data_IF_360391128001
#
_entry.id   IF_360391128001
#
_cell.length_a   1.000
_cell.length_b   1.000
_cell.length_c   1.000
_cell.angle_alpha   90.00
_cell.angle_beta   90.00
_cell.angle_gamma   90.00
#
_symmetry.space_group_name_H-M   'P 1'
#
loop_
_entity.id
_entity.type
_entity.pdbx_description
1 polymer ?
#
# COMPACT_ATOMS: atom_id res chain seq x y z
N UNK A 1 -17.39 -7.56 4.73
CA UNK A 1 -17.36 -6.11 5.42
C UNK A 1 -17.72 -6.40 6.74
N UNK A 2 -16.20 -6.55 7.16
CA UNK A 2 -15.64 -6.16 8.50
C UNK A 2 -15.91 -4.41 9.06
N UNK A 3 -15.29 -4.00 8.03
CA UNK A 3 -15.09 -2.06 8.05
C UNK A 3 -15.96 -1.43 8.43
N UNK A 4 -17.46 -2.14 7.97
CA UNK A 4 -18.87 -0.80 8.05
C UNK A 4 -20.03 -2.26 9.16
N UNK A 5 -19.37 -2.65 10.22
CA UNK A 5 -20.36 -3.77 11.15
C UNK A 5 -21.01 -2.55 11.95
N UNK A 6 -20.90 -1.57 12.03
CA UNK A 6 -21.57 -0.26 13.15
C UNK A 6 -22.35 0.68 12.16
N UNK A 7 -22.48 0.41 11.22
CA UNK A 7 -22.60 1.11 9.69
C UNK A 7 -24.47 1.24 9.94
N UNK A 8 -24.90 1.93 9.51
CA UNK A 8 -26.40 2.59 10.01
C UNK A 8 -27.32 2.30 8.30
N UNK A 9 -28.01 1.16 8.60
CA UNK A 9 -28.11 0.95 7.01
C UNK A 9 -29.74 1.99 6.62
N UNK A 10 -29.79 2.50 5.45
CA UNK A 10 -30.77 3.30 4.66
C UNK A 10 -31.02 2.30 3.47
N UNK A 11 -32.45 2.37 3.00
CA UNK A 11 -32.92 1.79 1.62
C UNK A 11 -32.35 3.46 0.75
N UNK A 12 -32.43 3.13 -0.44
CA UNK A 12 -32.48 4.21 -1.69
C UNK A 12 -33.68 5.15 -1.24
N UNK A 13 -34.42 4.82 -1.18
CA UNK A 13 -35.31 5.66 -1.00
C UNK A 13 -35.69 6.47 0.26
N UNK A 14 -35.04 6.45 1.21
CA UNK A 14 -34.64 6.80 2.91
C UNK A 14 -33.52 8.37 2.39
N UNK A 15 -32.34 7.41 1.94
CA UNK A 15 -31.30 8.07 1.40
C UNK A 15 -31.49 9.90 0.65
N UNK A 16 -32.36 9.14 -0.12
CA UNK A 16 -32.75 10.10 -1.27
C UNK A 16 -33.98 11.46 -0.62
N UNK A 17 -34.52 11.05 0.37
CA UNK A 17 -35.22 11.97 1.43
C UNK A 17 -34.66 12.78 2.04
N UNK A 18 -33.08 12.40 2.84
CA UNK A 18 -32.37 12.64 4.01
C UNK A 18 -31.62 13.76 2.63
N UNK A 19 -31.01 13.28 1.81
CA UNK A 19 -30.40 14.37 0.51
C UNK A 19 -28.86 14.21 1.37
N UNK A 20 -28.29 14.57 0.09
CA UNK A 20 -26.66 14.46 -0.16
C UNK A 20 -26.33 15.39 1.72
N UNK A 21 -26.34 16.52 1.92
CA UNK A 21 -25.89 17.31 3.16
C UNK A 21 -26.23 16.71 4.42
N UNK A 22 -27.91 15.70 4.08
CA UNK A 22 -28.20 15.07 5.75
C UNK A 22 -26.93 13.34 6.15
N UNK A 23 -26.65 12.69 4.63
CA UNK A 23 -26.22 11.75 5.03
C UNK A 23 -24.56 12.15 4.69
N UNK A 24 -23.90 13.19 4.68
CA UNK A 24 -22.71 13.70 5.28
C UNK A 24 -22.60 14.10 6.96
N UNK A 25 -23.70 14.76 7.22
CA UNK A 25 -24.19 15.03 8.53
C UNK A 25 -24.05 13.80 9.70
N UNK A 26 -24.74 12.98 9.10
CA UNK A 26 -25.05 11.81 9.68
C UNK A 26 -23.50 10.88 10.06
N UNK A 27 -23.11 11.06 8.23
CA UNK A 27 -21.73 10.15 8.33
C UNK A 27 -20.38 11.15 9.31
N UNK A 28 -20.49 11.79 9.32
CA UNK A 28 -19.92 12.60 10.60
C UNK A 28 -19.88 12.47 11.98
N UNK A 29 -21.56 12.75 11.76
CA UNK A 29 -21.56 12.65 13.51
C UNK A 29 -21.98 11.20 14.34
N UNK A 30 -22.64 10.50 13.51
CA UNK A 30 -22.90 8.86 13.54
C UNK A 30 -21.96 7.61 13.35
N UNK A 31 -21.28 7.80 12.33
CA UNK A 31 -20.34 6.99 11.86
C UNK A 31 -21.17 6.86 10.62
N UNK A 32 -20.94 5.76 9.46
CA UNK A 32 -20.73 5.27 7.95
C UNK A 32 -22.33 5.13 8.19
N UNK A 33 -22.59 5.79 7.23
CA UNK A 33 -23.84 4.85 6.51
C UNK A 33 -24.13 4.10 5.41
N UNK A 34 -24.64 3.12 5.22
CA UNK A 34 -25.02 2.07 4.25
C UNK A 34 -26.10 2.55 3.78
N UNK A 35 -25.94 2.60 2.16
CA UNK A 35 -26.99 2.48 1.62
C UNK A 35 -27.62 1.18 0.50
N UNK A 36 -29.12 1.19 0.80
CA UNK A 36 -29.52 -0.76 0.45
C UNK A 36 -30.18 -0.05 -0.64
N UNK A 37 -30.20 -1.64 -1.44
CA UNK A 37 -31.61 -1.21 -2.54
C UNK A 37 -32.40 -2.82 -2.89
N UNK A 38 -33.01 -2.94 -2.30
CA UNK A 38 -33.91 -4.27 -1.82
C UNK A 38 -33.10 -5.22 -1.38
N UNK A 39 -32.91 -4.78 0.18
CA UNK A 39 -31.76 -5.33 1.15
C UNK A 39 -30.34 -5.64 0.77
N UNK A 40 -29.99 -5.13 -0.52
CA UNK A 40 -28.80 -5.19 -0.75
C UNK A 40 -27.82 -4.15 -0.84
N UNK A 41 -26.85 -3.97 0.06
CA UNK A 41 -26.09 -2.99 0.03
C UNK A 41 -25.28 -2.12 -0.97
N UNK A 42 -25.50 -0.90 -1.61
CA UNK A 42 -25.13 -0.83 -2.97
C UNK A 42 -24.19 0.72 -2.89
N UNK A 43 -23.82 1.15 -2.04
CA UNK A 43 -22.92 2.59 -1.74
C UNK A 43 -22.89 2.58 -0.15
N UNK A 44 -21.71 3.62 0.53
CA UNK A 44 -21.58 3.52 1.49
C UNK A 44 -21.17 4.90 1.39
N UNK A 45 -21.56 5.55 2.74
CA UNK A 45 -21.42 7.19 3.23
C UNK A 45 -20.31 6.86 3.84
N UNK A 46 -19.16 7.34 4.39
CA UNK A 46 -18.01 6.94 5.22
C UNK A 46 -17.50 8.39 5.32
N UNK A 47 -17.38 9.22 7.21
CA UNK A 47 -16.20 10.36 7.11
C UNK A 47 -14.65 9.73 6.29
N UNK A 48 -14.19 10.82 6.61
CA UNK A 48 -13.19 11.03 5.56
C UNK A 48 -12.24 10.51 6.23
N UNK A 49 -11.94 11.00 7.62
CA UNK A 49 -10.94 9.97 8.49
C UNK A 49 -11.01 8.76 8.64
N UNK A 50 -11.81 8.00 8.54
CA UNK A 50 -12.29 6.44 8.44
C UNK A 50 -11.95 6.24 6.79
N UNK A 51 -11.94 6.39 6.01
CA UNK A 51 -11.52 6.10 4.56
C UNK A 51 -9.53 6.22 4.35
N UNK A 52 -9.66 7.38 5.36
CA UNK A 52 -7.89 7.55 5.11
C UNK A 52 -7.25 6.85 6.33
N UNK A 53 -7.93 6.14 7.62
CA UNK A 53 -7.28 5.21 8.00
C UNK A 53 -7.24 3.67 7.50
N UNK A 54 -8.26 3.56 6.51
CA UNK A 54 -8.40 2.11 5.82
C UNK A 54 -7.31 2.21 4.70
N UNK A 55 -7.03 3.23 4.41
CA UNK A 55 -6.35 3.46 2.85
C UNK A 55 -4.69 3.38 3.64
N UNK A 56 -4.83 3.91 4.55
CA UNK A 56 -3.20 3.73 5.85
C UNK A 56 -2.82 2.66 5.83
N UNK A 57 -4.17 1.56 6.70
CA UNK A 57 -3.47 0.04 6.94
C UNK A 57 -3.52 -0.63 6.12
N UNK A 58 -3.84 0.07 4.65
CA UNK A 58 -3.91 -1.03 3.65
C UNK A 58 -2.22 -0.56 2.92
N UNK A 59 -1.95 0.46 2.66
CA UNK A 59 -0.17 0.78 2.72
C UNK A 59 0.50 0.24 3.68
N UNK A 60 0.49 0.05 5.23
CA UNK A 60 1.07 -0.65 6.28
C UNK A 60 1.30 -2.17 5.86
N UNK A 61 -0.13 -2.28 5.43
CA UNK A 61 -0.09 -3.98 5.29
C UNK A 61 0.47 -4.66 4.09
N UNK A 62 1.07 -3.55 2.84
CA UNK A 62 1.77 -3.79 1.61
C UNK A 62 3.42 -3.75 2.31
N UNK A 63 3.52 -2.64 2.97
CA UNK A 63 5.16 -2.36 3.57
C UNK A 63 5.26 -3.82 4.46
N UNK A 64 4.53 -3.94 5.35
CA UNK A 64 4.54 -5.66 5.85
C UNK A 64 4.72 -6.76 5.01
N UNK A 65 3.80 -6.99 4.12
CA UNK A 65 4.62 -7.93 2.77
C UNK A 65 5.52 -7.82 2.59
N UNK A 66 5.59 -6.83 2.33
CA UNK A 66 7.38 -6.85 1.54
C UNK A 66 8.61 -7.28 2.08
N UNK A 67 8.23 -6.26 3.66
CA UNK A 67 9.69 -6.80 4.71
C UNK A 67 9.34 -8.28 4.74
N UNK A 68 8.33 -9.04 5.46
CA UNK A 68 7.83 -10.71 5.52
C UNK A 68 8.37 -11.23 4.21
N UNK A 69 8.04 -10.72 2.73
CA UNK A 69 8.27 -11.55 1.49
C UNK A 69 10.29 -11.52 1.36
N UNK A 70 10.98 -10.48 1.72
CA UNK A 70 12.41 -10.14 1.55
C UNK A 70 13.02 -10.92 2.95
N UNK A 71 12.36 -11.00 4.13
CA UNK A 71 12.70 -11.97 5.17
C UNK A 71 12.62 -13.37 5.04
N UNK A 72 11.46 -14.36 4.36
CA UNK A 72 11.55 -15.23 3.83
C UNK A 72 12.26 -15.68 2.54
N UNK A 73 12.91 -14.56 1.66
CA UNK A 73 14.04 -14.95 0.76
C UNK A 73 14.88 -15.01 0.88
N UNK A 74 15.20 -14.15 1.74
CA UNK A 74 16.70 -13.73 2.32
C UNK A 74 17.46 -15.34 3.24
N UNK A 75 18.15 -15.53 1.51
CA UNK A 75 18.99 -16.93 2.02
C UNK A 75 20.43 -16.53 3.22
N UNK A 76 20.20 -15.10 3.67
CA UNK A 76 21.27 -15.00 4.76
C UNK A 76 23.17 -15.37 4.35
N UNK A 77 23.00 -15.41 2.78
CA UNK A 77 24.19 -15.29 2.33
C UNK A 77 24.65 -14.08 1.90
N UNK A 78 26.13 -13.60 2.54
CA UNK A 78 26.57 -11.94 1.88
C UNK A 78 27.76 -12.20 1.35
N UNK A 79 28.12 -11.59 0.30
CA UNK A 79 29.35 -11.97 -0.83
C UNK A 79 30.14 -10.85 -0.59
N UNK A 80 31.00 -10.49 -0.77
CA UNK A 80 32.30 -9.29 -0.53
C UNK A 80 32.45 -9.36 -1.79
N UNK A 81 32.23 -8.00 -1.84
CA UNK A 81 32.99 -7.30 -3.46
C UNK A 81 34.20 -8.46 -4.06
N UNK A 82 34.74 -8.42 -3.46
CA UNK A 82 36.48 -9.40 -3.72
C UNK A 82 35.76 -10.89 -4.15
N UNK A 83 35.05 -11.33 -3.35
CA UNK A 83 34.24 -12.50 -3.98
C UNK A 83 33.42 -12.70 -5.16
N UNK A 84 32.71 -11.08 -5.58
CA UNK A 84 32.02 -11.29 -6.67
C UNK A 84 33.41 -10.84 -8.00
N UNK A 85 33.95 -9.65 -7.91
CA UNK A 85 35.36 -9.42 -8.61
C UNK A 85 36.27 -10.85 -8.80
N UNK A 86 36.81 -11.57 -8.58
CA UNK A 86 37.48 -12.83 -8.06
C UNK A 86 36.39 -13.85 -9.25
N UNK A 87 34.89 -14.15 -9.01
CA UNK A 87 33.94 -14.73 -9.60
C UNK A 87 33.98 -14.12 -11.29
N UNK A 88 34.35 -12.95 -11.62
CA UNK A 88 34.38 -12.23 -12.86
C UNK A 88 35.72 -12.27 -13.05
N UNK A 89 36.59 -13.00 -12.82
CA UNK A 89 37.97 -13.24 -13.05
C UNK A 89 38.64 -11.76 -12.91
N UNK A 90 38.35 -10.87 -12.35
CA UNK A 90 38.98 -9.47 -11.81
C UNK A 90 39.72 -9.44 -10.22
N UNK A 91 40.73 -8.38 -10.38
CA UNK A 91 40.29 -8.14 -9.00
C UNK A 91 40.13 -6.37 -8.92
N UNK A 92 40.63 -5.77 -7.90
CA UNK A 92 40.21 -4.02 -7.72
C UNK A 92 41.51 -3.65 -8.20
N UNK A 93 42.71 -4.08 -8.68
CA UNK A 93 43.75 -3.44 -9.04
C UNK A 93 43.66 -3.60 -10.79
N UNK A 94 43.18 -4.96 -11.10
CA UNK A 94 42.99 -4.99 -12.76
C UNK A 94 41.76 -4.54 -12.77
N UNK A 95 41.08 -3.89 -12.23
CA UNK A 95 39.78 -3.25 -12.81
C UNK A 95 39.91 -1.69 -12.48
N UNK A 96 40.84 -1.04 -11.95
CA UNK A 96 41.60 0.41 -11.69
C UNK A 96 42.46 0.31 -12.97
N UNK A 97 43.20 -0.62 -13.30
CA UNK A 97 43.78 -0.37 -13.96
C UNK A 97 43.03 -0.64 -15.97
N UNK A 98 42.35 -1.38 -15.97
CA UNK A 98 41.59 -0.74 -16.92
C UNK A 98 41.11 0.67 -17.34
N UNK A 99 40.82 1.31 -16.15
CA UNK A 99 39.97 2.56 -16.24
C UNK A 99 40.68 3.43 -16.28
N UNK A 100 41.99 3.58 -16.57
CA UNK A 100 43.12 4.26 -17.25
C UNK A 100 43.73 4.17 -18.32
N UNK A 101 42.89 2.88 -18.74
CA UNK A 101 43.59 2.67 -20.82
C UNK A 101 42.75 3.61 -21.52
N UNK A 102 41.53 3.49 -21.24
CA UNK A 102 40.36 4.62 -21.67
C UNK A 102 40.55 5.69 -21.35
N UNK A 103 41.38 6.09 -20.58
CA UNK A 103 41.46 7.71 -20.51
C UNK A 103 42.60 8.52 -21.51
N UNK A 104 43.14 7.75 -22.16
CA UNK A 104 44.78 7.78 -23.09
C UNK A 104 44.14 7.99 -24.96
N UNK A 105 43.27 8.31 -25.10
CA UNK A 105 42.06 8.11 -26.33
C UNK A 105 42.14 9.58 -26.40
N UNK A 106 42.13 10.44 -26.06
CA UNK A 106 41.20 11.52 -26.61
C UNK A 106 42.29 12.93 -26.78
#
# INVERSE_FOLDING_TARGET
MAALHEARELTVTEATKRGVAGLVADAEQSGPVVVTRHSRPVAAVVPMSRLSEIDEAAADLRDLALVLARSAADSGRRTSFDDVLAAFGHTRESLAAMKDDDALDD
#
